data_IF_157002287389
#
_entry.id   IF_157002287389
#
_cell.length_a   1.000
_cell.length_b   1.000
_cell.length_c   1.000
_cell.angle_alpha   90.00
_cell.angle_beta   90.00
_cell.angle_gamma   90.00
#
_symmetry.space_group_name_H-M   'P 1'
#
loop_
_entity.id
_entity.type
_entity.pdbx_description
1 polymer ?
#
# COMPACT_ATOMS: atom_id res chain seq x y z
N UNK A 1 -5.61 11.67 59.85
CA UNK A 1 -4.71 11.43 60.52
C UNK A 1 -4.15 9.99 59.77
N UNK A 2 -2.96 10.19 59.74
CA UNK A 2 -1.55 9.12 59.18
C UNK A 2 -2.36 8.60 57.48
N UNK A 3 -1.58 8.63 56.93
CA UNK A 3 0.02 8.35 56.10
C UNK A 3 0.45 7.00 56.14
N UNK A 4 0.72 6.92 54.68
CA UNK A 4 1.76 5.95 54.29
C UNK A 4 1.61 6.00 52.74
N UNK A 5 2.19 6.67 52.11
CA UNK A 5 4.05 6.65 51.49
C UNK A 5 4.15 5.36 50.88
N UNK A 6 4.03 5.61 49.10
CA UNK A 6 4.86 5.00 48.04
C UNK A 6 5.84 3.51 48.64
N UNK A 7 5.51 3.01 47.61
CA UNK A 7 7.01 2.60 47.14
C UNK A 7 6.80 2.35 45.78
N UNK A 8 7.34 2.99 45.09
CA UNK A 8 8.00 2.78 43.47
C UNK A 8 8.92 1.49 43.35
N UNK A 9 8.21 0.66 42.96
CA UNK A 9 9.39 -0.96 42.59
C UNK A 9 9.42 -1.32 41.12
N UNK A 10 10.60 -0.45 40.55
CA UNK A 10 11.09 -0.37 39.21
C UNK A 10 11.85 -1.99 39.58
N UNK A 11 11.41 -2.76 38.68
CA UNK A 11 11.99 -3.79 38.07
C UNK A 11 11.79 -4.39 37.14
N UNK A 12 12.44 -4.23 35.70
CA UNK A 12 12.61 -5.39 34.66
C UNK A 12 11.67 -6.41 34.41
N UNK A 13 10.32 -5.92 33.60
CA UNK A 13 9.73 -6.93 32.96
C UNK A 13 9.25 -7.13 31.80
N UNK A 14 10.63 -6.98 30.72
CA UNK A 14 11.16 -7.19 29.71
C UNK A 14 10.81 -8.98 29.01
N UNK A 15 9.62 -9.41 29.64
CA UNK A 15 9.60 -10.81 29.55
C UNK A 15 8.03 -11.69 29.81
N UNK A 16 7.63 -11.29 29.25
CA UNK A 16 5.92 -12.29 28.33
C UNK A 16 4.92 -11.44 28.13
N UNK A 17 4.88 -11.10 27.16
CA UNK A 17 3.47 -10.61 26.88
C UNK A 17 3.08 -11.96 25.85
N UNK A 18 1.63 -12.34 26.86
CA UNK A 18 1.15 -13.50 26.38
C UNK A 18 -0.46 -13.09 26.21
N UNK A 19 -0.68 -13.03 24.31
CA UNK A 19 -1.98 -13.27 23.69
C UNK A 19 -2.30 -14.43 23.33
N UNK A 20 -3.26 -14.46 23.29
CA UNK A 20 -4.56 -15.56 23.26
C UNK A 20 -5.33 -14.46 21.56
N UNK A 21 -4.65 -15.43 20.64
CA UNK A 21 -5.48 -15.49 19.19
C UNK A 21 -6.53 -17.04 19.22
N UNK A 22 -7.50 -16.36 18.54
CA UNK A 22 -8.75 -17.60 18.38
C UNK A 22 -8.56 -17.69 16.88
N UNK A 23 -8.56 -19.14 16.45
CA UNK A 23 -8.69 -19.19 15.08
C UNK A 23 -9.83 -19.64 14.90
N UNK A 24 -10.48 -19.02 13.45
CA UNK A 24 -11.62 -18.77 12.95
C UNK A 24 -12.27 -20.38 12.57
N UNK A 25 -11.44 -21.23 12.60
CA UNK A 25 -11.96 -22.86 12.23
C UNK A 25 -12.06 -23.50 13.78
N UNK A 26 -12.40 -23.15 14.99
CA UNK A 26 -13.18 -24.01 15.79
C UNK A 26 -12.24 -24.60 16.29
N UNK A 27 -10.98 -24.92 16.30
CA UNK A 27 -9.82 -25.67 17.08
C UNK A 27 -8.51 -24.82 18.09
N UNK A 28 -9.35 -25.32 19.68
CA UNK A 28 -8.40 -24.48 19.98
C UNK A 28 -6.86 -25.03 20.24
N UNK A 29 -5.95 -24.46 19.16
CA UNK A 29 -4.51 -24.29 19.21
C UNK A 29 -3.62 -23.47 19.74
N UNK A 30 -3.07 -24.00 20.98
CA UNK A 30 -2.46 -23.39 21.76
C UNK A 30 -1.03 -22.72 20.43
N UNK A 31 -0.91 -21.30 20.58
CA UNK A 31 -0.25 -21.12 19.49
C UNK A 31 0.93 -21.00 20.74
N UNK A 32 2.25 -21.42 19.67
CA UNK A 32 3.39 -21.46 20.15
C UNK A 32 4.09 -20.03 20.97
N UNK A 33 4.34 -19.74 22.25
CA UNK A 33 4.51 -18.34 22.55
C UNK A 33 5.79 -17.86 21.55
N UNK A 34 5.44 -16.57 20.95
CA UNK A 34 7.13 -16.20 20.16
C UNK A 34 7.93 -15.56 20.94
N UNK A 35 8.86 -16.69 21.64
CA UNK A 35 10.39 -15.99 22.42
C UNK A 35 11.01 -15.16 21.39
N UNK A 36 10.98 -13.87 21.75
CA UNK A 36 11.74 -12.36 21.19
C UNK A 36 13.22 -12.59 21.28
N UNK A 37 13.41 -13.16 22.36
CA UNK A 37 15.12 -13.11 22.47
C UNK A 37 15.76 -13.94 21.13
N UNK A 38 14.84 -15.66 21.24
CA UNK A 38 15.22 -16.29 19.96
C UNK A 38 15.23 -15.75 18.80
N UNK A 39 13.92 -15.48 18.71
CA UNK A 39 13.59 -14.40 17.34
C UNK A 39 14.46 -12.97 16.72
N UNK A 40 15.10 -12.53 18.02
CA UNK A 40 15.88 -11.55 18.29
C UNK A 40 17.30 -12.29 17.57
N UNK A 41 18.10 -13.13 18.42
CA UNK A 41 19.18 -13.53 17.99
C UNK A 41 19.52 -14.69 16.44
N UNK A 42 17.98 -14.78 16.14
CA UNK A 42 17.81 -15.06 14.41
C UNK A 42 17.81 -14.02 13.45
N UNK A 43 17.36 -12.80 13.78
CA UNK A 43 17.24 -11.68 13.35
C UNK A 43 17.46 -10.27 13.77
N UNK A 44 18.94 -10.63 13.77
CA UNK A 44 19.28 -8.95 14.50
C UNK A 44 18.89 -7.75 14.36
N UNK A 45 18.77 -7.59 12.96
CA UNK A 45 17.76 -6.11 12.84
C UNK A 45 16.38 -5.82 13.89
N UNK A 46 15.78 -6.94 14.31
CA UNK A 46 14.53 -6.81 15.10
C UNK A 46 15.11 -6.06 16.70
N UNK A 47 16.15 -6.21 16.72
CA UNK A 47 16.75 -5.22 17.97
C UNK A 47 16.29 -3.61 17.94
N UNK A 48 16.78 -2.98 16.57
CA UNK A 48 17.08 -2.08 16.13
C UNK A 48 15.66 -1.71 16.16
N UNK A 49 14.54 -2.63 14.96
CA UNK A 49 13.13 -2.10 15.15
C UNK A 49 12.51 -2.12 16.31
N UNK A 50 12.39 -3.02 17.37
CA UNK A 50 12.12 -2.57 18.95
C UNK A 50 12.45 -1.46 19.13
N UNK A 51 13.76 -0.90 18.98
CA UNK A 51 14.14 0.59 19.18
C UNK A 51 13.54 1.32 18.76
N UNK A 52 12.63 1.06 17.85
CA UNK A 52 11.78 2.56 17.10
C UNK A 52 12.67 3.15 16.14
N UNK A 53 13.76 2.74 16.04
CA UNK A 53 15.02 3.08 14.82
C UNK A 53 14.38 3.13 13.50
N UNK A 54 14.85 4.23 13.02
CA UNK A 54 14.59 3.78 11.28
C UNK A 54 16.06 3.03 10.80
N UNK A 55 15.92 2.12 10.18
CA UNK A 55 16.70 0.91 9.73
C UNK A 55 16.49 0.50 8.26
N UNK A 56 17.59 0.25 7.45
CA UNK A 56 17.00 -0.74 5.54
C UNK A 56 17.52 -1.50 6.46
N UNK A 57 16.41 -2.59 6.49
CA UNK A 57 16.53 -3.88 5.90
C UNK A 57 17.08 -4.24 4.55
N UNK A 58 18.31 -4.96 3.64
CA UNK A 58 18.37 -5.36 3.09
C UNK A 58 17.82 -6.82 2.57
N UNK A 59 17.27 -7.11 2.10
CA UNK A 59 16.41 -8.88 1.89
C UNK A 59 17.44 -9.92 1.66
N UNK A 60 18.04 -10.61 2.39
CA UNK A 60 19.16 -11.91 2.28
C UNK A 60 18.40 -12.57 1.15
N UNK A 61 17.25 -12.51 1.16
CA UNK A 61 16.72 -13.89 -0.16
C UNK A 61 16.32 -13.43 -1.45
N UNK A 62 16.82 -12.01 -1.36
CA UNK A 62 16.73 -11.36 -2.88
C UNK A 62 17.64 -12.40 -4.07
N UNK A 63 16.67 -12.89 -5.04
CA UNK A 63 18.15 -13.76 -6.29
C UNK A 63 17.47 -13.01 -7.51
N UNK A 64 18.21 -13.11 -8.76
CA UNK A 64 18.00 -13.23 -10.08
C UNK A 64 16.79 -12.93 -10.34
N UNK A 65 15.70 -12.25 -10.81
CA UNK A 65 14.47 -11.78 -11.25
C UNK A 65 13.68 -13.32 -11.80
N UNK A 66 14.65 -13.68 -12.38
CA UNK A 66 14.54 -14.81 -13.55
C UNK A 66 14.08 -16.00 -12.47
N UNK A 67 14.96 -16.35 -11.72
CA UNK A 67 14.78 -17.42 -11.19
C UNK A 67 13.91 -16.76 -9.94
N UNK A 68 13.65 -15.84 -9.63
CA UNK A 68 12.12 -15.26 -8.49
C UNK A 68 11.03 -15.92 -9.06
N UNK A 69 10.68 -15.82 -10.29
CA UNK A 69 9.83 -15.70 -11.10
C UNK A 69 9.36 -16.83 -11.86
N UNK A 70 10.06 -18.17 -11.39
CA UNK A 70 10.18 -19.31 -11.82
C UNK A 70 8.99 -19.95 -10.64
N UNK A 71 8.64 -18.57 -9.62
CA UNK A 71 8.20 -19.70 -7.99
C UNK A 71 7.07 -19.13 -7.84
N UNK A 72 6.42 -18.48 -8.86
CA UNK A 72 5.48 -17.26 -8.86
C UNK A 72 4.01 -18.14 -9.74
N UNK A 73 3.37 -18.48 -9.68
CA UNK A 73 2.13 -18.74 -10.21
C UNK A 73 1.88 -18.06 -11.27
N UNK A 74 1.79 -16.58 -10.82
CA UNK A 74 1.16 -15.00 -11.84
C UNK A 74 2.27 -15.02 -12.58
N UNK A 75 1.89 -14.20 -14.20
CA UNK A 75 2.77 -13.77 -14.85
C UNK A 75 2.38 -12.74 -15.70
N UNK A 76 2.84 -11.99 -16.54
CA UNK A 76 2.52 -11.08 -17.58
C UNK A 76 1.16 -11.02 -18.34
N UNK A 77 0.77 -12.53 -18.32
CA UNK A 77 -0.20 -13.08 -18.77
C UNK A 77 -1.89 -12.50 -18.37
N UNK A 78 -1.47 -12.66 -17.01
CA UNK A 78 -2.33 -12.76 -15.82
C UNK A 78 -2.81 -10.55 -15.86
N UNK A 79 -1.39 -10.29 -15.75
CA UNK A 79 -1.01 -8.27 -15.91
C UNK A 79 -1.96 -8.00 -17.16
N UNK A 80 -1.85 -8.24 -18.40
CA UNK A 80 -2.19 -7.99 -19.66
C UNK A 80 -4.11 -8.41 -19.43
N UNK A 81 -4.16 -9.61 -19.51
CA UNK A 81 -5.84 -9.78 -18.60
C UNK A 81 -6.38 -8.45 -17.88
N UNK A 82 -5.69 -8.45 -16.65
CA UNK A 82 -6.26 -7.38 -15.95
C UNK A 82 -6.41 -5.78 -16.94
N UNK A 83 -5.24 -6.10 -17.60
CA UNK A 83 -5.24 -4.16 -18.30
C UNK A 83 -6.01 -4.40 -19.07
N UNK A 84 -6.64 -5.71 -20.19
CA UNK A 84 -7.58 -5.62 -20.89
C UNK A 84 -8.94 -5.64 -20.35
N UNK A 85 -9.18 -5.57 -19.12
CA UNK A 85 -10.35 -5.87 -18.66
C UNK A 85 -10.71 -4.39 -18.23
N UNK A 86 -9.37 -3.53 -17.26
CA UNK A 86 -9.57 -2.04 -17.57
C UNK A 86 -10.45 -1.15 -18.68
N UNK A 87 -9.36 -1.89 -20.02
CA UNK A 87 -9.67 -0.64 -21.06
C UNK A 87 -11.17 -1.22 -21.52
N UNK A 88 -12.10 -2.41 -21.74
CA UNK A 88 -12.85 -2.72 -21.70
C UNK A 88 -14.24 -2.23 -20.58
N UNK A 89 -13.65 -1.82 -19.90
CA UNK A 89 -14.51 -1.06 -18.93
C UNK A 89 -14.61 0.57 -18.70
N UNK A 90 -13.49 0.83 -19.91
CA UNK A 90 -13.05 2.50 -19.93
C UNK A 90 -14.70 3.45 -20.28
N UNK A 91 -15.43 2.79 -21.06
CA UNK A 91 -16.39 3.31 -21.50
C UNK A 91 -17.62 3.52 -20.37
N UNK A 92 -17.54 2.31 -19.68
CA UNK A 92 -18.38 2.78 -18.22
C UNK A 92 -18.16 3.88 -17.28
N UNK A 93 -16.78 3.84 -16.86
CA UNK A 93 -15.99 4.48 -16.20
C UNK A 93 -16.41 5.97 -16.31
N UNK A 94 -16.27 6.50 -18.08
CA UNK A 94 -16.04 7.57 -18.75
C UNK A 94 -17.42 8.28 -18.60
N UNK A 95 -18.70 7.47 -18.35
CA UNK A 95 -19.76 7.16 -18.17
C UNK A 95 -20.44 7.94 -17.00
N UNK A 96 -20.05 7.45 -16.01
CA UNK A 96 -20.13 7.30 -14.13
C UNK A 96 -19.19 8.39 -13.92
N UNK A 97 -18.19 8.16 -14.58
CA UNK A 97 -16.90 9.89 -13.82
C UNK A 97 -16.58 10.54 -14.96
N UNK A 98 -17.37 11.51 -15.29
CA UNK A 98 -16.68 12.35 -16.85
C UNK A 98 -15.26 13.42 -16.21
N UNK A 99 -14.67 13.14 -15.40
CA UNK A 99 -13.55 13.50 -14.64
C UNK A 99 -12.30 12.87 -15.55
N UNK A 100 -12.56 11.71 -16.12
CA UNK A 100 -11.72 10.43 -16.58
C UNK A 100 -11.29 10.69 -18.20
N UNK A 101 -12.75 11.43 -18.78
CA UNK A 101 -13.31 11.66 -20.07
C UNK A 101 -11.67 12.10 -20.81
N UNK A 102 -10.86 12.78 -20.39
CA UNK A 102 -9.69 13.72 -21.18
C UNK A 102 -8.20 12.49 -20.94
N UNK A 103 -8.35 11.41 -20.53
CA UNK A 103 -7.80 10.01 -20.13
C UNK A 103 -8.58 8.89 -21.11
N UNK A 104 -10.07 8.52 -21.78
CA UNK A 104 -10.78 8.23 -22.41
C UNK A 104 -11.07 6.91 -21.41
N UNK A 105 -11.22 7.11 -20.13
CA UNK A 105 -11.82 6.77 -18.79
C UNK A 105 -10.45 5.48 -18.29
N UNK A 106 -9.41 5.99 -18.82
CA UNK A 106 -8.14 5.19 -18.22
C UNK A 106 -7.98 5.72 -17.19
N UNK A 107 -8.46 5.14 -15.54
CA UNK A 107 -7.56 6.06 -14.55
C UNK A 107 -6.35 5.68 -13.97
N UNK A 108 -5.43 6.83 -14.18
CA UNK A 108 -4.05 6.85 -14.47
C UNK A 108 -3.06 7.98 -14.22
N UNK A 109 -2.28 8.23 -13.40
CA UNK A 109 -1.65 9.27 -12.91
C UNK A 109 -0.39 9.65 -13.61
N UNK A 110 0.20 11.16 -13.40
CA UNK A 110 1.17 11.25 -13.88
C UNK A 110 2.68 11.09 -13.16
N UNK A 111 3.46 11.17 -13.89
CA UNK A 111 4.92 10.92 -13.48
C UNK A 111 5.56 12.11 -14.09
N UNK A 112 6.36 12.91 -12.96
CA UNK A 112 6.69 14.48 -12.96
C UNK A 112 8.08 14.42 -12.12
N UNK A 113 8.87 14.87 -13.02
CA UNK A 113 10.51 15.24 -12.45
C UNK A 113 10.31 16.25 -11.10
N UNK A 114 10.77 15.71 -9.96
CA UNK A 114 10.69 16.62 -9.12
C UNK A 114 12.53 16.88 -8.31
N UNK A 115 13.13 18.29 -9.46
CA UNK A 115 14.30 18.55 -9.22
C UNK A 115 15.07 19.33 -8.03
N UNK A 116 13.67 20.54 -7.56
CA UNK A 116 13.87 21.32 -6.31
C UNK A 116 13.32 20.68 -5.16
N UNK A 117 12.91 19.47 -5.41
CA UNK A 117 12.63 18.50 -4.08
C UNK A 117 13.87 17.83 -3.65
N UNK A 118 14.50 16.87 -5.15
CA UNK A 118 15.72 16.57 -5.13
C UNK A 118 16.65 17.19 -4.37
N UNK A 119 16.88 18.75 -4.87
CA UNK A 119 17.94 19.85 -4.51
C UNK A 119 18.04 20.05 -2.91
N UNK A 120 16.87 20.11 -2.45
CA UNK A 120 16.20 20.02 -0.60
C UNK A 120 16.67 18.95 0.16
N UNK A 121 16.39 17.63 -0.74
CA UNK A 121 16.93 16.66 -0.11
C UNK A 121 17.69 16.18 0.35
N UNK A 122 18.95 16.71 -0.35
CA UNK A 122 20.47 16.59 -0.50
C UNK A 122 21.16 17.52 0.31
N UNK A 123 20.34 18.95 0.13
CA UNK A 123 20.86 19.75 1.13
C UNK A 123 20.42 19.95 3.01
N UNK A 124 18.65 19.32 2.98
CA UNK A 124 18.34 19.33 4.49
C UNK A 124 18.90 17.79 5.12
N UNK A 125 19.81 16.84 4.35
CA UNK A 125 19.43 15.52 4.67
C UNK A 125 21.15 15.38 4.55
N UNK A 126 21.80 15.99 4.28
CA UNK A 126 23.40 16.21 4.09
C UNK A 126 23.27 14.82 3.15
N UNK A 127 22.99 14.43 2.04
CA UNK A 127 22.67 13.45 1.48
C UNK A 127 23.34 13.70 -0.17
N UNK A 128 23.70 13.33 -0.79
CA UNK A 128 24.36 13.07 -2.07
C UNK A 128 23.68 12.40 -3.40
N UNK A 129 22.19 12.40 -3.32
CA UNK A 129 21.46 11.49 -4.50
C UNK A 129 21.76 12.06 -5.78
N UNK A 130 22.54 11.51 -6.61
CA UNK A 130 22.85 11.26 -7.77
C UNK A 130 21.62 10.89 -9.01
N UNK A 131 21.32 10.94 -10.41
CA UNK A 131 20.57 10.66 -11.33
C UNK A 131 19.37 11.66 -10.65
N UNK A 132 17.91 11.19 -11.41
CA UNK A 132 16.87 11.63 -11.58
C UNK A 132 16.25 11.28 -10.29
N UNK A 133 15.40 12.53 -9.74
CA UNK A 133 14.61 12.17 -9.02
C UNK A 133 13.04 12.26 -9.86
N UNK A 134 12.00 11.75 -9.72
CA UNK A 134 10.65 11.69 -10.14
C UNK A 134 9.68 11.24 -9.21
N UNK A 135 8.37 11.88 -9.05
CA UNK A 135 7.23 11.83 -8.53
C UNK A 135 5.79 10.75 -9.31
N UNK A 136 5.49 9.40 -9.17
CA UNK A 136 4.58 8.72 -9.43
C UNK A 136 3.47 9.06 -8.64
N UNK A 137 2.37 10.19 -9.27
CA UNK A 137 1.56 10.76 -8.50
C UNK A 137 0.35 9.95 -8.23
N UNK A 138 0.35 8.93 -7.98
CA UNK A 138 -0.77 7.91 -7.59
C UNK A 138 -1.97 8.61 -6.65
N UNK A 139 -1.40 9.62 -5.93
CA UNK A 139 -2.40 10.72 -4.94
C UNK A 139 -3.71 11.44 -5.89
N UNK A 140 -3.28 11.69 -7.13
CA UNK A 140 -4.09 12.52 -7.88
C UNK A 140 -4.82 11.06 -9.14
N UNK A 141 -5.22 9.63 -8.77
CA UNK A 141 -5.72 8.89 -9.64
C UNK A 141 -7.17 9.24 -9.21
N UNK A 142 -8.10 9.47 -10.62
CA UNK A 142 -9.39 10.16 -10.60
C UNK A 142 -10.13 9.22 -9.07
N UNK A 143 -11.30 9.43 -8.92
CA UNK A 143 -12.28 8.57 -8.40
C UNK A 143 -11.71 8.83 -6.98
N UNK A 144 -10.83 7.80 -6.64
CA UNK A 144 -10.18 7.76 -4.89
C UNK A 144 -9.43 8.14 -4.63
N UNK A 145 -8.80 9.37 -5.46
CA UNK A 145 -7.25 10.20 -5.04
C UNK A 145 -6.21 9.26 -4.49
N UNK A 146 -5.73 8.20 -4.73
CA UNK A 146 -5.05 7.54 -4.27
C UNK A 146 -4.52 6.23 -4.77
N UNK A 147 -3.27 5.49 -4.63
CA UNK A 147 -3.15 4.13 -5.25
C UNK A 147 -3.87 3.24 -5.18
N UNK A 148 -5.45 3.09 -4.17
CA UNK A 148 -6.15 2.09 -3.91
C UNK A 148 -6.95 2.40 -5.21
N UNK A 149 -6.92 3.13 -5.88
CA UNK A 149 -7.71 3.32 -7.39
C UNK A 149 -7.37 2.16 -8.25
N UNK A 150 -6.17 1.81 -8.36
CA UNK A 150 -5.68 0.44 -8.81
C UNK A 150 -6.18 -0.90 -8.59
N UNK A 151 -6.15 -1.25 -7.98
CA UNK A 151 -6.27 -2.41 -7.51
C UNK A 151 -7.70 -2.60 -6.85
N UNK A 152 -8.20 -1.47 -5.99
CA UNK A 152 -9.66 -1.73 -5.16
C UNK A 152 -10.84 -1.36 -6.57
N UNK A 153 -10.59 -0.66 -7.25
CA UNK A 153 -11.32 -0.59 -8.60
C UNK A 153 -11.26 -1.75 -9.33
N UNK A 154 -10.27 -2.11 -9.74
CA UNK A 154 -9.94 -3.55 -10.33
C UNK A 154 -10.77 -4.85 -9.85
N UNK A 155 -10.65 -4.71 -8.47
CA UNK A 155 -11.25 -6.14 -7.77
C UNK A 155 -13.17 -6.20 -8.18
N UNK A 156 -13.74 -4.63 -7.81
CA UNK A 156 -14.94 -4.59 -8.20
C UNK A 156 -14.80 -4.50 -9.81
N UNK A 157 -14.40 -4.13 -10.91
CA UNK A 157 -14.66 -4.14 -11.85
C UNK A 157 -14.71 -5.69 -12.39
N UNK A 158 -13.48 -6.46 -12.00
CA UNK A 158 -13.43 -7.85 -12.37
C UNK A 158 -14.82 -8.89 -11.80
N UNK A 159 -14.74 -8.43 -10.78
CA UNK A 159 -16.17 -9.72 -10.40
C UNK A 159 -17.31 -9.03 -10.99
N UNK A 160 -17.82 -7.74 -11.13
CA UNK A 160 -18.89 -7.10 -11.63
C UNK A 160 -19.29 -7.93 -13.15
N UNK A 161 -17.56 -8.18 -14.17
CA UNK A 161 -17.65 -8.42 -15.27
C UNK A 161 -18.25 -10.27 -14.88
N UNK A 162 -17.07 -10.63 -14.41
CA UNK A 162 -18.11 -12.30 -13.81
C UNK A 162 -19.01 -12.47 -13.66
N UNK A 163 -19.72 -11.74 -12.80
CA UNK A 163 -21.62 -11.69 -12.51
C UNK A 163 -22.44 -11.12 -13.47
N UNK A 164 -21.84 -10.45 -14.39
CA UNK A 164 -22.87 -10.14 -15.32
C UNK A 164 -22.91 -11.00 -16.63
N UNK A 165 -21.33 -11.53 -17.18
CA UNK A 165 -21.34 -12.55 -17.82
C UNK A 165 -21.87 -14.14 -17.56
N UNK A 166 -21.57 -14.18 -16.51
CA UNK A 166 -22.68 -15.64 -15.77
C UNK A 166 -24.12 -15.66 -15.84
N UNK A 167 -24.91 -14.05 -16.05
CA UNK A 167 -26.19 -14.09 -15.98
C UNK A 167 -26.42 -13.26 -17.49
N UNK A 168 -25.79 -13.74 -18.45
CA UNK A 168 -25.73 -13.33 -19.59
C UNK A 168 -26.38 -11.74 -19.55
N UNK A 169 -25.68 -10.79 -18.78
CA UNK A 169 -26.15 -9.71 -18.81
C UNK A 169 -24.90 -8.93 -19.84
N UNK A 170 -24.15 -9.60 -19.87
CA UNK A 170 -22.84 -8.77 -20.68
C UNK A 170 -22.24 -9.48 -21.72
N UNK A 171 -21.39 -9.64 -22.56
CA UNK A 171 -20.64 -10.61 -23.64
C UNK A 171 -19.44 -9.67 -23.75
N UNK A 172 -18.28 -10.23 -23.92
CA UNK A 172 -17.32 -9.58 -24.08
C UNK A 172 -17.16 -8.51 -24.92
N UNK A 173 -17.64 -8.95 -25.98
CA UNK A 173 -17.67 -7.84 -27.42
C UNK A 173 -18.78 -6.30 -27.18
N UNK A 174 -19.55 -6.56 -25.72
CA UNK A 174 -20.48 -5.28 -25.79
C UNK A 174 -19.49 -4.25 -25.01
N UNK A 175 -20.19 -3.04 -25.60
CA UNK A 175 -19.65 -2.05 -25.04
C UNK A 175 -20.07 -1.54 -23.39
N UNK A 176 -19.48 -1.62 -22.81
CA UNK A 176 -19.18 -1.60 -21.19
C UNK A 176 -20.06 -0.45 -20.63
N UNK A 177 -20.42 0.55 -21.42
CA UNK A 177 -21.15 1.47 -20.86
C UNK A 177 -22.28 1.40 -20.89
N UNK A 178 -23.20 -0.10 -21.10
CA UNK A 178 -23.89 -0.72 -20.85
C UNK A 178 -24.77 -0.77 -19.18
N UNK A 179 -23.21 -1.40 -18.96
CA UNK A 179 -23.28 -1.64 -17.40
C UNK A 179 -23.91 -0.16 -16.37
N UNK A 180 -23.85 0.80 -17.10
CA UNK A 180 -24.48 2.52 -16.64
C UNK A 180 -26.19 2.23 -16.86
N UNK A 181 -26.69 1.41 -17.16
CA UNK A 181 -28.29 1.16 -17.63
C UNK A 181 -28.66 1.37 -15.98
N UNK A 182 -30.19 1.74 -16.40
CA UNK A 182 -30.68 1.34 -15.31
C UNK A 182 -31.17 0.09 -14.61
N UNK A 183 -31.69 -0.54 -15.76
CA UNK A 183 -31.81 -1.89 -15.90
C UNK A 183 -30.44 -3.14 -14.98
N UNK A 184 -29.05 -2.35 -15.60
CA UNK A 184 -27.59 -3.48 -14.85
C UNK A 184 -27.62 -3.09 -13.25
N UNK A 185 -28.37 -1.64 -13.44
CA UNK A 185 -28.09 -0.99 -11.80
C UNK A 185 -29.11 -1.76 -10.77
N UNK A 186 -30.26 -1.99 -11.40
CA UNK A 186 -31.39 -2.63 -10.60
C UNK A 186 -30.95 -4.04 -10.42
N UNK A 187 -30.03 -4.78 -11.29
CA UNK A 187 -29.86 -6.07 -11.44
C UNK A 187 -28.53 -6.16 -10.82
N UNK A 188 -27.85 -5.43 -9.77
CA UNK A 188 -27.00 -5.36 -8.86
C UNK A 188 -26.93 -4.91 -7.83
N UNK A 189 -28.08 -4.21 -7.73
CA UNK A 189 -28.78 -3.43 -6.32
C UNK A 189 -29.04 -5.07 -5.80
N UNK A 190 -29.35 -6.48 -6.11
CA UNK A 190 -29.22 -7.34 -5.81
C UNK A 190 -28.28 -8.04 -4.79
N UNK A 191 -27.21 -7.64 -4.88
CA UNK A 191 -25.80 -7.81 -4.17
C UNK A 191 -25.09 -7.00 -3.57
N UNK A 192 -24.60 -7.11 -2.96
CA UNK A 192 -23.85 -6.51 -1.66
C UNK A 192 -22.23 -6.92 -1.70
N UNK A 193 -21.42 -5.74 -1.70
CA UNK A 193 -20.12 -5.53 -2.08
C UNK A 193 -19.70 -4.55 -0.19
N UNK A 194 -18.82 -5.73 0.48
CA UNK A 194 -18.65 -5.63 1.70
C UNK A 194 -16.70 -5.66 1.81
N UNK A 195 -16.07 -4.63 3.08
CA UNK A 195 -14.81 -4.55 2.96
C UNK A 195 -14.63 -3.99 4.19
N UNK A 196 -13.66 -3.90 5.16
CA UNK A 196 -13.12 -3.86 5.90
C UNK A 196 -12.19 -2.89 5.64
N UNK A 197 -12.04 -1.45 6.40
CA UNK A 197 -11.27 -0.85 5.68
C UNK A 197 -11.32 0.58 6.34
N UNK A 198 -10.84 1.28 7.41
CA UNK A 198 -10.43 2.42 7.61
C UNK A 198 -10.11 4.12 6.91
N UNK A 199 -9.58 3.61 5.30
CA UNK A 199 -8.54 4.49 4.95
C UNK A 199 -9.51 4.49 2.60
N UNK A 200 -7.98 4.47 2.45
CA UNK A 200 -8.25 5.19 1.04
C UNK A 200 -8.56 3.56 0.29
N UNK A 201 -8.70 2.28 0.58
CA UNK A 201 -9.03 0.87 0.03
C UNK A 201 -10.60 1.12 0.13
N UNK A 202 -10.98 0.95 1.05
CA UNK A 202 -12.80 1.36 1.32
C UNK A 202 -13.32 2.83 0.47
N UNK A 203 -12.38 3.64 0.18
CA UNK A 203 -13.34 5.01 -0.28
C UNK A 203 -12.87 4.46 -2.01
N UNK A 204 -12.07 3.23 -2.55
CA UNK A 204 -12.03 3.16 -3.92
C UNK A 204 -12.98 2.54 -4.46
N UNK A 205 -13.20 1.27 -3.05
CA UNK A 205 -14.07 0.11 -3.63
C UNK A 205 -15.51 0.45 -3.32
N UNK A 206 -16.01 1.32 -2.33
CA UNK A 206 -17.15 1.66 -2.06
C UNK A 206 -17.59 2.34 -3.21
N UNK A 207 -16.61 3.73 -3.87
CA UNK A 207 -17.29 4.88 -4.89
C UNK A 207 -17.50 4.09 -5.77
N UNK A 208 -16.80 3.12 -6.57
CA UNK A 208 -17.17 2.17 -7.18
C UNK A 208 -18.13 1.35 -7.54
N UNK A 209 -18.50 0.91 -6.49
CA UNK A 209 -19.42 -0.27 -5.91
C UNK A 209 -20.95 0.79 -5.94
N UNK A 210 -21.05 1.46 -5.25
CA UNK A 210 -22.25 2.45 -5.67
C UNK A 210 -22.25 3.02 -7.30
N UNK A 211 -21.35 3.47 -7.72
CA UNK A 211 -21.61 3.90 -8.83
C UNK A 211 -21.97 2.54 -10.18
N UNK A 212 -21.98 1.48 -10.16
CA UNK A 212 -22.20 0.19 -10.68
C UNK A 212 -23.59 -0.09 -10.06
N UNK A 213 -24.16 0.10 -8.82
CA UNK A 213 -25.21 0.01 -8.36
C UNK A 213 -25.00 -1.06 -7.10
N UNK A 214 -24.48 -1.73 -6.96
CA UNK A 214 -24.53 -2.37 -5.84
C UNK A 214 -25.01 -1.91 -4.54
N UNK A 215 -25.33 -2.75 -3.23
CA UNK A 215 -25.26 -2.48 -2.07
C UNK A 215 -24.09 -2.69 -1.53
N UNK A 216 -23.67 -1.67 -0.62
CA UNK A 216 -22.02 -1.28 -0.23
C UNK A 216 -21.82 -0.94 0.86
N UNK A 217 -21.20 -1.66 1.72
CA UNK A 217 -21.24 -1.97 3.50
C UNK A 217 -19.55 -1.74 3.25
N UNK A 218 -19.06 -0.49 4.01
CA UNK A 218 -18.00 -0.33 4.47
C UNK A 218 -17.46 -0.53 6.19
N UNK A 219 -16.94 -1.44 6.72
CA UNK A 219 -16.64 -1.50 7.85
C UNK A 219 -15.60 -1.25 8.28
N UNK A 220 -15.67 0.17 9.51
CA UNK A 220 -14.61 1.15 9.69
C UNK A 220 -14.27 0.95 11.26
N UNK A 221 -13.16 1.61 11.78
CA UNK A 221 -13.12 1.79 13.36
C UNK A 221 -13.55 3.07 13.36
N UNK A 222 -14.20 3.18 14.76
CA UNK A 222 -14.94 4.60 15.41
C UNK A 222 -13.86 5.90 15.53
N UNK A 223 -12.72 5.39 15.27
CA UNK A 223 -11.50 6.57 15.08
C UNK A 223 -10.85 6.77 13.75
N UNK A 224 -11.61 6.39 12.63
CA UNK A 224 -11.67 6.49 11.69
C UNK A 224 -11.74 7.63 11.13
N UNK A 225 -11.10 8.59 10.26
CA UNK A 225 -11.16 9.76 9.57
C UNK A 225 -12.69 10.39 9.25
N UNK A 226 -13.46 11.48 10.27
CA UNK A 226 -14.96 11.55 9.38
C UNK A 226 -15.05 11.79 8.25
N UNK A 227 -14.21 12.93 7.50
CA UNK A 227 -14.15 13.09 6.19
C UNK A 227 -14.43 11.94 4.95
N UNK A 228 -13.74 10.19 5.64
CA UNK A 228 -13.37 9.38 4.75
C UNK A 228 -15.18 9.18 5.08
N UNK A 229 -15.78 9.38 6.24
CA UNK A 229 -16.58 8.16 6.36
C UNK A 229 -18.56 9.21 5.46
N UNK A 230 -17.76 10.28 6.09
CA UNK A 230 -18.77 11.52 5.36
C UNK A 230 -18.87 10.93 3.75
N UNK A 231 -17.80 11.08 3.30
CA UNK A 231 -17.45 10.83 1.51
C UNK A 231 -17.95 9.55 1.31
N UNK A 232 -17.51 8.44 1.85
CA UNK A 232 -18.62 7.33 1.62
C UNK A 232 -19.62 7.22 1.51
N UNK A 233 -20.56 8.04 2.92
CA UNK A 233 -21.88 8.23 2.85
C UNK A 233 -22.97 8.76 1.77
N UNK A 234 -22.04 10.27 1.19
CA UNK A 234 -22.25 10.98 0.46
C UNK A 234 -22.73 10.28 -1.05
N UNK A 235 -22.00 8.75 -1.46
CA UNK A 235 -21.91 8.16 -2.76
C UNK A 235 -22.76 7.13 -2.45
N UNK A 236 -23.61 7.06 -1.00
CA UNK A 236 -24.56 5.75 -0.89
C UNK A 236 -24.47 4.48 -0.23
N UNK A 237 -23.00 5.15 0.22
CA UNK A 237 -21.91 3.74 0.81
C UNK A 237 -22.68 3.89 2.25
N UNK A 238 -22.87 2.60 3.07
CA UNK A 238 -23.46 1.97 4.33
C UNK A 238 -22.14 2.18 5.28
N UNK A 239 -21.51 2.86 6.05
CA UNK A 239 -20.60 2.91 6.88
C UNK A 239 -21.38 2.19 8.18
N UNK A 240 -20.68 1.11 8.26
CA UNK A 240 -20.21 0.37 9.75
C UNK A 240 -19.40 0.42 10.89
N UNK A 241 -19.28 1.24 11.60
CA UNK A 241 -18.64 1.84 12.78
C UNK A 241 -18.22 0.49 13.72
N UNK A 242 -17.04 0.30 14.30
CA UNK A 242 -16.99 -0.32 15.24
C UNK A 242 -15.94 0.39 16.55
N UNK A 243 -16.45 0.22 17.35
CA UNK A 243 -15.86 0.61 19.33
C UNK A 243 -14.55 -0.38 19.12
N UNK A 244 -14.53 -0.91 18.57
CA UNK A 244 -13.28 -1.97 18.65
C UNK A 244 -12.16 -1.47 17.73
N UNK A 245 -10.92 -2.29 17.56
CA UNK A 245 -9.84 -1.89 16.40
C UNK A 245 -10.26 -2.56 14.81
N UNK A 246 -9.10 -2.16 14.00
CA UNK A 246 -9.84 -2.77 12.67
C UNK A 246 -9.63 -4.20 12.26
N UNK A 247 -8.94 -5.14 13.21
CA UNK A 247 -8.89 -6.45 13.17
C UNK A 247 -10.62 -7.44 13.13
N UNK A 248 -11.51 -6.46 14.32
CA UNK A 248 -12.76 -6.86 14.61
C UNK A 248 -13.28 -6.35 13.85
N UNK A 249 -13.44 -5.11 12.81
CA UNK A 249 -14.25 -4.78 12.13
C UNK A 249 -14.03 -5.92 10.64
N UNK A 250 -13.16 -5.53 10.31
CA UNK A 250 -13.01 -6.84 9.11
C UNK A 250 -13.41 -8.08 9.76
N UNK A 251 -13.28 -8.75 10.75
CA UNK A 251 -13.68 -10.25 11.33
C UNK A 251 -15.32 -10.09 11.13
N UNK A 252 -15.83 -8.86 11.81
CA UNK A 252 -17.31 -9.07 11.78
C UNK A 252 -17.79 -8.78 10.46
N UNK A 253 -17.51 -7.77 9.05
CA UNK A 253 -17.74 -7.69 8.34
C UNK A 253 -17.48 -8.99 7.51
N UNK A 254 -16.20 -9.55 6.92
CA UNK A 254 -16.44 -10.80 7.14
C UNK A 254 -17.41 -12.09 7.39
N UNK A 255 -17.71 -12.46 8.43
CA UNK A 255 -18.67 -12.75 8.95
C UNK A 255 -20.17 -12.66 8.37
N UNK A 256 -20.48 -11.62 8.25
CA UNK A 256 -21.67 -10.70 7.63
C UNK A 256 -21.73 -11.37 6.47
N UNK A 257 -20.56 -11.30 5.29
CA UNK A 257 -20.74 -11.43 3.93
C UNK A 257 -20.87 -12.92 4.14
N UNK A 258 -19.71 -13.90 4.40
CA UNK A 258 -20.03 -15.16 4.29
C UNK A 258 -21.65 -15.59 5.08
N UNK A 259 -22.25 -15.05 5.40
CA UNK A 259 -23.92 -15.39 6.09
C UNK A 259 -24.87 -15.22 4.62
N UNK A 260 -24.27 -14.42 3.47
CA UNK A 260 -25.29 -13.74 2.08
C UNK A 260 -24.93 -14.14 1.23
N UNK A 261 -25.40 -15.01 1.02
CA UNK A 261 -24.55 -16.09 -1.16
C UNK A 261 -24.62 -14.87 -1.83
N UNK A 262 -25.49 -13.71 -1.66
CA UNK A 262 -25.11 -12.45 -2.50
C UNK A 262 -24.34 -11.35 -2.27
N UNK A 263 -23.61 -11.78 -1.38
CA UNK A 263 -22.20 -10.85 -0.32
C UNK A 263 -21.71 -11.43 -1.21
N UNK A 264 -20.68 -10.48 -1.45
CA UNK A 264 -18.91 -10.53 -1.92
C UNK A 264 -17.72 -9.47 -0.51
N UNK A 265 -16.91 -9.81 -0.33
CA UNK A 265 -16.04 -9.36 0.82
C UNK A 265 -15.15 -9.15 0.00
N UNK A 266 -14.33 -8.18 -0.25
CA UNK A 266 -12.71 -7.97 -0.22
C UNK A 266 -11.76 -8.17 0.49
N UNK A 267 -11.04 -9.03 0.49
CA UNK A 267 -9.71 -9.27 0.95
C UNK A 267 -8.64 -8.80 0.72
N UNK A 268 -8.62 -7.44 1.31
CA UNK A 268 -7.26 -6.84 1.27
C UNK A 268 -5.93 -7.18 1.53
N UNK A 269 -6.00 -8.30 2.00
CA UNK A 269 -4.29 -9.26 2.76
C UNK A 269 -3.95 -10.24 1.94
N UNK A 270 -5.28 -11.04 1.10
CA UNK A 270 -4.73 -12.09 0.03
C UNK A 270 -5.41 -11.77 -0.99
N UNK A 271 -6.35 -10.72 -1.79
CA UNK A 271 -6.63 -11.24 -2.99
C UNK A 271 -5.73 -10.48 -3.84
N UNK A 272 -5.52 -11.83 -4.70
CA UNK A 272 -4.77 -11.83 -5.84
C UNK A 272 -5.35 -10.59 -6.90
N UNK A 273 -6.71 -10.84 -7.05
CA UNK A 273 -7.14 -9.57 -8.28
C UNK A 273 -6.85 -8.25 -7.96
N UNK A 274 -7.15 -7.68 -6.43
CA UNK A 274 -6.30 -6.13 -6.01
C UNK A 274 -4.88 -6.60 -6.51
N UNK A 275 -4.05 -7.57 -6.25
CA UNK A 275 -2.43 -7.46 -6.79
C UNK A 275 -1.91 -7.31 -7.89
N UNK A 276 -2.81 -7.69 -8.73
CA UNK A 276 -2.82 -7.92 -10.60
C UNK A 276 -3.31 -6.51 -10.97
N UNK A 277 -4.48 -6.06 -10.00
CA UNK A 277 -5.05 -4.24 -10.38
C UNK A 277 -3.77 -3.52 -10.08
N UNK A 278 -2.85 -3.42 -9.29
CA UNK A 278 -1.93 -3.01 -8.93
C UNK A 278 -0.47 -3.02 -9.63
N UNK A 279 -0.80 -4.29 -10.04
CA UNK A 279 0.53 -4.64 -11.13
C UNK A 279 0.47 -4.11 -12.37
N UNK A 280 -0.87 -3.77 -13.14
CA UNK A 280 -0.87 -2.82 -14.61
C UNK A 280 -0.59 -1.68 -14.34
N UNK A 281 -0.38 -0.92 -12.98
CA UNK A 281 0.76 0.37 -13.44
C UNK A 281 1.83 0.31 -13.90
N UNK A 282 2.57 -0.63 -13.70
CA UNK A 282 4.21 -0.92 -14.59
C UNK A 282 4.29 -0.89 -16.04
N UNK A 283 2.91 -1.55 -16.75
CA UNK A 283 2.94 -1.50 -18.76
C UNK A 283 3.01 0.13 -18.68
N UNK A 284 1.92 0.76 -17.94
CA UNK A 284 1.87 2.71 -17.37
C UNK A 284 2.76 3.28 -17.33
N UNK A 285 3.61 2.75 -16.45
CA UNK A 285 5.12 3.57 -16.10
C UNK A 285 5.53 3.45 -17.20
N UNK A 286 6.04 2.51 -17.84
CA UNK A 286 6.94 2.10 -18.82
C UNK A 286 6.75 2.81 -20.09
N UNK A 287 5.56 3.13 -20.15
CA UNK A 287 5.09 4.14 -21.49
C UNK A 287 5.44 5.43 -21.21
N UNK A 288 5.72 5.79 -19.78
CA UNK A 288 5.28 7.47 -19.00
C UNK A 288 7.20 7.39 -19.37
N UNK A 289 7.96 6.34 -19.13
CA UNK A 289 9.36 6.52 -19.36
C UNK A 289 9.97 6.88 -20.32
N UNK A 290 9.26 6.08 -21.45
CA UNK A 290 9.66 5.87 -22.85
C UNK A 290 9.01 7.32 -23.33
N UNK A 291 8.34 7.95 -23.14
CA UNK A 291 7.64 9.35 -23.58
C UNK A 291 9.03 9.97 -23.04
N UNK A 292 9.73 9.65 -21.83
CA UNK A 292 10.20 10.67 -20.92
C UNK A 292 11.85 10.75 -21.63
N UNK A 293 11.95 9.85 -22.42
CA UNK A 293 13.21 9.69 -22.92
C UNK A 293 14.19 8.80 -21.59
N UNK A 294 13.38 8.09 -20.39
CA UNK A 294 14.28 7.32 -19.37
C UNK A 294 14.35 6.13 -19.74
N UNK A 295 15.70 5.42 -20.06
CA UNK A 295 15.78 4.64 -20.21
C UNK A 295 16.01 3.83 -18.71
N UNK A 296 16.15 2.52 -18.95
CA UNK A 296 15.81 1.42 -17.74
C UNK A 296 16.70 0.15 -18.14
N UNK A 297 17.86 0.18 -17.95
CA UNK A 297 18.54 -1.17 -18.42
C UNK A 297 20.19 -1.26 -17.74
N UNK A 298 20.87 -2.22 -18.03
CA UNK A 298 22.36 -1.94 -17.41
C UNK A 298 22.81 -0.92 -16.53
N UNK A 299 22.87 -0.06 -17.22
CA UNK A 299 23.73 1.29 -17.18
C UNK A 299 22.84 2.37 -16.66
N UNK A 300 21.94 1.96 -16.84
CA UNK A 300 20.46 3.46 -16.25
C UNK A 300 19.89 2.43 -15.21
N UNK A 301 19.35 1.86 -13.66
CA UNK A 301 18.75 1.49 -13.02
C UNK A 301 17.83 1.97 -12.42
N UNK A 302 16.94 1.48 -12.16
CA UNK A 302 15.78 2.39 -11.82
C UNK A 302 15.32 1.80 -10.24
N UNK A 303 15.17 3.04 -9.13
CA UNK A 303 14.80 2.93 -8.40
C UNK A 303 13.75 2.88 -7.69
N UNK A 304 12.65 2.22 -7.41
CA UNK A 304 10.96 2.46 -6.98
C UNK A 304 10.93 2.32 -5.48
N UNK A 305 10.32 3.58 -4.46
CA UNK A 305 10.48 3.61 -3.22
C UNK A 305 9.09 4.08 -2.69
N UNK A 306 8.07 2.78 -2.73
CA UNK A 306 6.41 2.85 -2.55
C UNK A 306 6.29 2.45 -1.24
N UNK A 307 5.43 3.11 -0.32
CA UNK A 307 5.09 3.14 1.00
C UNK A 307 4.03 2.10 1.09
N UNK A 308 4.51 1.31 2.22
CA UNK A 308 3.79 0.01 2.51
C UNK A 308 2.82 -0.16 3.63
N UNK A 309 1.54 -0.49 3.48
CA UNK A 309 0.94 -1.28 5.03
C UNK A 309 1.32 -2.88 4.65
N UNK A 310 -0.62 -2.94 4.71
CA UNK A 310 -0.53 -4.41 4.73
C UNK A 310 0.55 -5.37 3.45
N UNK A 311 0.75 -4.73 2.31
CA UNK A 311 1.53 -4.95 1.36
C UNK A 311 0.95 -5.20 -0.28
N UNK A 312 -0.45 -5.22 -0.49
CA UNK A 312 -0.87 -5.34 -1.78
C UNK A 312 -0.42 -4.80 -2.65
N UNK A 313 -0.36 -3.34 -2.30
CA UNK A 313 -0.49 -2.18 -3.43
C UNK A 313 1.25 -2.24 -3.90
N UNK A 314 1.93 -1.63 -2.97
CA UNK A 314 3.56 -2.34 -2.89
C UNK A 314 4.23 -3.62 -3.90
N UNK A 315 3.27 -4.38 -3.70
CA UNK A 315 3.70 -5.99 -3.97
C UNK A 315 3.23 -5.83 -5.30
N UNK A 316 2.23 -5.51 -5.83
CA UNK A 316 1.54 -5.96 -6.73
C UNK A 316 2.11 -4.65 -8.12
N UNK A 317 2.47 -3.53 -7.42
CA UNK A 317 3.63 -2.71 -8.39
C UNK A 317 4.92 -3.34 -8.43
N UNK A 318 5.31 -3.71 -7.27
CA UNK A 318 6.75 -4.20 -7.68
C UNK A 318 6.77 -5.20 -8.39
N UNK A 319 6.01 -6.19 -8.29
CA UNK A 319 5.85 -7.06 -9.05
C UNK A 319 5.37 -7.26 -10.83
N UNK A 320 4.62 -6.08 -10.96
CA UNK A 320 4.53 -5.60 -12.54
C UNK A 320 5.91 -5.12 -12.70
N UNK A 321 6.48 -4.35 -12.21
CA UNK A 321 7.64 -3.80 -12.78
C UNK A 321 8.47 -4.54 -13.20
N UNK A 322 8.87 -5.86 -11.73
CA UNK A 322 10.12 -6.90 -11.99
C UNK A 322 9.88 -7.74 -13.16
N UNK A 323 8.32 -7.86 -13.79
CA UNK A 323 7.98 -8.13 -15.21
C UNK A 323 8.56 -8.06 -16.00
N UNK A 324 8.86 -6.38 -16.04
CA UNK A 324 8.62 -5.86 -17.45
C UNK A 324 10.23 -5.41 -17.78
N UNK A 325 10.82 -5.20 -16.41
CA UNK A 325 12.72 -4.63 -15.90
C UNK A 325 13.47 -5.55 -15.33
N UNK A 326 12.88 -6.72 -14.95
CA UNK A 326 14.09 -7.32 -14.18
C UNK A 326 14.55 -7.03 -13.32
N UNK A 327 15.85 -7.46 -13.20
CA UNK A 327 17.07 -6.47 -12.47
C UNK A 327 17.55 -5.20 -12.53
N UNK A 328 16.86 -4.94 -13.58
CA UNK A 328 17.49 -3.65 -13.73
C UNK A 328 16.57 -2.42 -13.02
N UNK A 329 15.30 -3.02 -12.29
CA UNK A 329 14.69 -2.28 -11.33
C UNK A 329 15.07 -3.13 -9.59
N UNK A 330 15.10 -1.62 -9.09
CA UNK A 330 15.30 -2.12 -7.60
C UNK A 330 14.18 -1.09 -6.74
N UNK A 331 13.62 -2.39 -6.02
CA UNK A 331 12.13 -2.07 -5.66
C UNK A 331 12.21 -2.07 -3.84
N UNK A 332 11.83 -1.10 -3.65
CA UNK A 332 12.04 -0.98 -2.01
C UNK A 332 10.39 -0.70 -1.46
N UNK A 333 10.02 -1.44 -0.36
CA UNK A 333 9.03 -0.72 0.78
C UNK A 333 9.73 0.48 1.36
N UNK A 334 8.98 1.01 2.09
CA UNK A 334 8.43 2.04 3.13
C UNK A 334 7.40 1.92 3.89
N UNK A 335 8.21 1.96 5.71
CA UNK A 335 6.98 1.94 6.50
C UNK A 335 7.20 2.71 7.74
N UNK A 336 6.36 3.00 8.54
CA UNK A 336 6.30 3.45 9.60
C UNK A 336 7.50 2.86 10.39
N UNK A 337 8.23 3.25 11.50
CA UNK A 337 8.72 2.75 12.53
C UNK A 337 8.17 2.25 13.34
N UNK A 338 6.58 2.68 13.45
CA UNK A 338 6.12 2.07 14.72
C UNK A 338 4.82 0.89 14.09
N UNK A 339 5.21 0.55 12.94
CA UNK A 339 4.16 -0.16 12.32
C UNK A 339 4.99 -0.96 11.07
N UNK A 340 6.27 -1.25 10.89
CA UNK A 340 6.58 -2.02 9.93
C UNK A 340 6.11 -3.78 9.81
N UNK A 341 5.26 -3.40 9.59
CA UNK A 341 4.93 -5.04 9.57
C UNK A 341 5.33 -6.02 8.40
N UNK A 342 5.38 -5.59 7.42
CA UNK A 342 5.72 -6.29 6.11
C UNK A 342 6.79 -6.53 6.74
N UNK A 343 8.01 -5.43 6.72
CA UNK A 343 9.68 -6.04 7.07
C UNK A 343 9.33 -7.26 8.14
N UNK A 344 8.91 -6.64 9.20
CA UNK A 344 8.91 -7.77 10.81
C UNK A 344 8.64 -8.98 9.82
N UNK A 345 7.38 -9.05 9.29
CA UNK A 345 6.96 -10.53 8.33
C UNK A 345 7.88 -11.31 7.88
N UNK A 346 8.49 -10.41 6.95
CA UNK A 346 9.40 -10.61 6.04
C UNK A 346 11.14 -11.31 6.63
N UNK A 347 11.87 -10.09 7.59
CA UNK A 347 12.68 -10.80 8.00
C UNK A 347 12.86 -11.99 9.28
N UNK A 348 11.88 -11.90 9.54
CA UNK A 348 11.40 -12.98 10.63
C UNK A 348 11.01 -14.77 9.44
N UNK A 349 10.38 -14.13 8.38
CA UNK A 349 9.86 -15.40 7.72
C UNK A 349 8.37 -15.82 8.54
N UNK A 350 8.14 -14.96 8.98
CA UNK A 350 6.42 -15.67 9.63
C UNK A 350 5.52 -14.98 8.92
N UNK A 351 5.59 -13.48 8.23
CA UNK A 351 4.92 -13.80 7.65
C UNK A 351 3.65 -12.69 8.21
N UNK A 352 2.20 -13.69 8.21
CA UNK A 352 0.54 -13.32 8.70
C UNK A 352 1.26 -13.74 10.16
N UNK A 353 1.84 -14.75 10.91
CA UNK A 353 2.14 -15.39 11.89
C UNK A 353 2.67 -14.46 13.27
N UNK A 354 3.09 -13.40 12.67
CA UNK A 354 3.58 -12.08 13.71
C UNK A 354 3.56 -10.85 13.07
N UNK A 355 3.15 -10.37 14.33
CA UNK A 355 2.47 -8.49 14.05
C UNK A 355 3.39 -7.56 15.15
N UNK A 356 3.11 -6.46 14.89
CA UNK A 356 4.30 -5.80 15.59
C UNK A 356 3.93 -5.33 17.25
N UNK A 357 2.82 -5.67 16.84
CA UNK A 357 2.61 -5.59 18.41
C UNK A 357 3.31 -7.11 19.13
N UNK A 358 3.59 -8.29 18.30
CA UNK A 358 4.14 -9.30 18.98
C UNK A 358 5.61 -8.94 19.57
N UNK A 359 6.16 -7.80 18.60
CA UNK A 359 7.33 -7.42 19.05
C UNK A 359 7.10 -6.53 19.90
N UNK A 360 6.11 -6.20 20.45
CA UNK A 360 6.37 -5.01 21.43
C UNK A 360 6.07 -3.15 21.05
N UNK A 361 5.56 -3.12 19.62
CA UNK A 361 5.50 -2.02 18.89
C UNK A 361 3.94 -1.97 18.81
N UNK A 362 3.93 -0.54 19.12
CA UNK A 362 1.93 -0.05 19.11
C UNK A 362 1.46 0.02 17.85
N UNK A 363 2.07 -0.21 16.74
CA UNK A 363 1.20 0.04 15.62
C UNK A 363 0.71 1.35 15.26
N UNK A 364 0.80 2.41 16.17
CA UNK A 364 0.16 3.83 16.34
C UNK A 364 0.86 4.52 15.44
N UNK A 365 0.61 5.50 14.20
CA UNK A 365 1.38 5.86 13.41
C UNK A 365 0.44 7.19 12.79
N UNK A 366 0.76 8.33 12.82
CA UNK A 366 0.22 9.58 12.07
C UNK A 366 0.12 9.06 10.34
N UNK A 367 0.49 8.17 9.66
CA UNK A 367 0.93 7.38 8.75
C UNK A 367 -0.44 6.66 8.44
N UNK A 368 -2.08 7.07 8.33
CA UNK A 368 -3.33 6.29 8.82
C UNK A 368 -3.43 5.41 7.23
N UNK A 369 -2.66 5.48 6.29
CA UNK A 369 -2.95 4.74 4.94
C UNK A 369 -1.68 3.02 5.00
N UNK A 370 -0.66 3.16 6.20
CA UNK A 370 0.18 2.44 6.75
C UNK A 370 -0.11 1.88 7.54
N UNK A 371 -0.54 2.19 8.60
CA UNK A 371 -1.19 1.89 9.73
C UNK A 371 -1.63 0.29 10.21
N UNK A 372 -1.06 -0.90 9.97
CA UNK A 372 -1.20 -2.05 9.61
C UNK A 372 -0.40 -2.86 10.52
N UNK A 373 -1.04 -3.91 11.61
CA UNK A 373 0.40 -4.78 12.67
C UNK A 373 0.38 -5.63 12.09
N UNK A 374 -0.22 -6.82 10.96
CA UNK A 374 0.56 -7.36 10.28
C UNK A 374 0.08 -7.62 8.89
N UNK A 375 1.43 -8.41 8.33
CA UNK A 375 1.35 -8.24 6.80
C UNK A 375 0.41 -8.97 6.25
N UNK A 376 0.41 -8.92 4.73
CA UNK A 376 -0.30 -10.24 3.83
C UNK A 376 1.31 -11.35 3.86
N UNK A 377 -0.03 -12.55 4.14
CA UNK A 377 1.28 -13.99 3.93
C UNK A 377 1.98 -13.78 2.32
N UNK A 378 0.81 -13.67 1.30
CA UNK A 378 0.58 -13.77 -0.15
C UNK A 378 1.55 -13.10 -0.49
N UNK A 379 1.78 -11.73 -0.18
CA UNK A 379 2.97 -10.42 -0.73
C UNK A 379 4.18 -10.78 -0.19
N UNK A 380 4.39 -11.55 1.39
CA UNK A 380 5.62 -12.00 1.69
C UNK A 380 5.82 -12.67 0.79
N UNK A 381 5.61 -13.94 0.76
CA UNK A 381 5.62 -15.05 -0.10
C UNK A 381 6.45 -14.29 -1.80
N UNK A 382 5.46 -13.71 -2.64
CA UNK A 382 5.94 -13.23 -3.93
C UNK A 382 6.98 -12.16 -3.47
N UNK A 383 7.03 -11.40 -2.85
CA UNK A 383 8.59 -10.56 -2.81
C UNK A 383 9.37 -11.35 -1.87
N UNK A 384 9.43 -12.22 -1.65
CA UNK A 384 10.79 -13.15 -0.65
C UNK A 384 11.81 -12.79 -1.88
N UNK A 385 11.89 -13.32 -3.07
CA UNK A 385 13.07 -13.07 -3.81
C UNK A 385 13.13 -11.91 -4.57
N UNK A 386 12.21 -11.42 -4.79
CA UNK A 386 12.35 -10.07 -5.42
C UNK A 386 12.50 -8.76 -5.28
N UNK A 387 12.02 -8.57 -4.16
CA UNK A 387 12.18 -7.18 -2.80
C UNK A 387 13.89 -6.85 -2.64
N UNK A 388 14.06 -5.69 -2.94
CA UNK A 388 15.82 -5.28 -2.77
C UNK A 388 15.66 -5.02 -1.35
N UNK A 389 14.60 -4.91 -0.56
CA UNK A 389 14.79 -4.42 0.75
C UNK A 389 13.83 -3.76 1.26
N UNK A 390 13.52 -3.11 2.77
CA UNK A 390 12.66 -2.04 3.11
C UNK A 390 13.79 -1.13 4.13
N UNK A 391 12.69 0.20 4.04
CA UNK A 391 13.37 1.00 4.66
C UNK A 391 12.40 1.41 6.24
N UNK A 392 12.89 1.93 7.20
CA UNK A 392 11.95 2.72 8.14
C UNK A 392 11.28 4.01 7.82
N UNK A 393 10.72 4.55 8.42
CA UNK A 393 10.89 6.68 8.82
C UNK A 393 10.16 6.57 9.97
N UNK A 394 9.86 7.82 10.36
CA UNK A 394 9.35 8.39 11.74
C UNK A 394 8.14 9.32 11.30
N UNK A 395 7.41 9.30 11.85
CA UNK A 395 6.15 10.31 11.35
C UNK A 395 6.27 11.83 11.69
N UNK A 396 7.49 11.84 12.17
CA UNK A 396 7.63 13.51 12.21
C UNK A 396 8.31 14.00 10.53
N UNK A 397 9.43 13.44 10.10
CA UNK A 397 9.43 13.75 8.41
C UNK A 397 8.54 13.40 7.92
N UNK A 398 7.46 12.89 7.85
CA UNK A 398 6.80 12.63 6.70
C UNK A 398 6.19 14.10 6.30
N UNK A 399 5.86 14.40 7.59
CA UNK A 399 5.47 15.97 7.84
C UNK A 399 6.31 16.91 6.73
N UNK A 400 7.45 16.53 7.45
CA UNK A 400 8.53 17.68 7.18
C UNK A 400 8.37 17.43 5.48
N UNK A 401 8.54 15.97 4.75
CA UNK A 401 8.40 15.94 3.58
C UNK A 401 7.25 16.37 2.63
N UNK A 402 5.79 16.77 3.30
CA UNK A 402 4.89 17.14 2.85
C UNK A 402 5.26 18.56 2.45
N UNK A 403 5.77 19.37 3.79
CA UNK A 403 5.81 21.01 3.65
C UNK A 403 6.73 20.71 2.73
N UNK A 404 8.02 20.07 2.32
CA UNK A 404 9.35 20.40 1.61
C UNK A 404 8.72 20.29 0.13
N UNK A 405 8.09 18.90 -0.49
CA UNK A 405 7.59 18.87 -1.61
C UNK A 405 6.24 20.14 -1.91
N UNK A 406 5.85 20.43 -0.99
CA UNK A 406 4.57 21.25 -1.25
C UNK A 406 5.49 22.82 -1.65
N UNK A 407 5.98 22.89 -0.35
CA UNK A 407 7.47 24.87 -0.98
C UNK A 407 8.09 24.80 -2.00
N UNK A 408 8.58 23.44 -2.37
CA UNK A 408 9.70 23.20 -3.50
C UNK A 408 8.82 23.10 -5.13
N UNK A 409 7.58 22.29 -5.09
CA UNK A 409 6.94 21.51 -6.38
C UNK A 409 5.94 22.53 -6.41
N UNK A 410 5.06 22.44 -5.47
CA UNK A 410 3.81 23.19 -4.66
C UNK A 410 2.80 21.72 -5.09
N UNK A 411 3.20 20.55 -4.92
CA UNK A 411 2.60 19.31 -4.92
C UNK A 411 2.16 18.94 -2.89
N UNK A 412 0.92 18.82 -3.16
CA UNK A 412 0.44 18.25 -1.83
C UNK A 412 0.32 16.50 -1.84
N UNK A 413 0.97 16.41 -0.65
CA UNK A 413 0.65 14.99 -0.48
C UNK A 413 0.06 14.05 0.76
N UNK A 414 -0.88 13.53 1.22
CA UNK A 414 -1.12 12.87 2.58
C UNK A 414 0.15 12.61 3.02
N UNK A 415 0.36 12.27 4.31
CA UNK A 415 1.74 12.05 5.08
C UNK A 415 1.96 10.53 4.84
N UNK A 416 1.11 9.88 4.92
CA UNK A 416 1.50 8.28 4.47
C UNK A 416 2.36 8.17 2.74
N UNK A 417 1.94 8.87 2.01
CA UNK A 417 2.67 9.05 0.65
C UNK A 417 3.67 9.69 0.57
N UNK A 418 4.36 10.37 1.88
CA UNK A 418 5.27 11.36 1.58
C UNK A 418 6.29 10.07 2.27
N UNK A 419 6.04 9.12 2.57
CA UNK A 419 7.54 8.20 3.07
C UNK A 419 8.38 7.77 2.01
N UNK A 420 7.70 7.30 0.69
CA UNK A 420 8.34 7.62 -0.45
C UNK A 420 10.01 8.02 -0.91
N UNK A 421 9.94 9.57 0.16
CA UNK A 421 10.95 10.03 -0.17
C UNK A 421 11.88 9.82 1.36
N UNK A 422 11.85 8.87 2.14
CA UNK A 422 12.90 8.46 2.71
C UNK A 422 13.59 7.80 2.14
N UNK A 423 13.31 6.46 1.00
CA UNK A 423 14.14 5.92 0.49
C UNK A 423 15.06 6.37 -0.25
N UNK A 424 15.01 7.41 -1.00
CA UNK A 424 16.35 8.24 -1.90
C UNK A 424 17.30 8.84 -1.09
N UNK A 425 16.62 9.24 0.30
CA UNK A 425 18.24 9.61 1.22
C UNK A 425 18.79 9.07 1.84
N UNK A 426 18.01 7.47 1.81
CA UNK A 426 18.34 6.53 2.79
C UNK A 426 19.13 5.57 1.99
N UNK A 427 18.79 5.36 0.72
CA UNK A 427 19.98 4.16 -0.46
C UNK A 427 21.72 5.18 -0.41
N UNK A 428 21.44 6.14 -0.17
CA UNK A 428 22.97 7.58 -0.14
C UNK A 428 23.65 7.34 1.28
N UNK A 429 23.14 6.95 2.17
CA UNK A 429 23.32 7.34 3.72
C UNK A 429 23.33 6.32 4.29
N UNK A 430 22.59 5.14 4.55
CA UNK A 430 23.05 4.25 5.08
C UNK A 430 24.04 2.86 4.83
N UNK A 431 24.59 2.42 5.53
CA UNK A 431 25.70 1.74 5.06
C UNK A 431 25.39 0.46 4.95
N UNK A 432 24.35 -0.16 5.29
CA UNK A 432 23.50 -1.39 5.02
C UNK A 432 23.24 -1.11 3.33
N UNK A 433 22.53 -0.29 2.89
CA UNK A 433 22.19 0.63 1.15
C UNK A 433 23.57 0.31 0.42
N UNK A 434 24.95 0.92 1.10
CA UNK A 434 25.58 0.93 0.24
C UNK A 434 26.24 -0.55 -0.26
N UNK A 435 26.20 -1.33 0.72
CA UNK A 435 26.50 -2.76 0.75
C UNK A 435 25.66 -3.35 -1.07
N UNK A 436 24.48 -3.12 -0.55
CA UNK A 436 22.94 -3.75 -1.58
C UNK A 436 23.72 -2.89 -2.85
N UNK A 437 23.80 -1.68 -2.90
CA UNK A 437 24.90 -1.16 -4.23
C UNK A 437 26.02 -1.99 -4.61
N UNK A 438 26.76 -2.13 -4.11
CA UNK A 438 28.01 -2.70 -3.70
C UNK A 438 28.08 -4.26 -4.61
N UNK A 439 27.10 -5.43 -3.90
CA UNK A 439 26.80 -6.44 -4.29
C UNK A 439 26.24 -6.54 -5.60
N UNK A 440 25.70 -5.27 -5.66
CA UNK A 440 24.08 -5.63 -7.38
C UNK A 440 24.93 -4.38 -8.31
N UNK A 441 26.50 -3.64 -8.17
CA UNK A 441 27.51 -3.63 -9.36
C UNK A 441 26.36 -1.87 -9.76
N UNK A 442 26.00 -1.08 -8.59
CA UNK A 442 25.07 -0.15 -8.94
C UNK A 442 25.83 1.18 -8.59
N UNK A 443 26.69 1.04 -7.87
CA UNK A 443 27.47 2.27 -7.24
C UNK A 443 28.09 3.05 -8.28
N UNK A 444 28.70 2.75 -9.52
CA UNK A 444 29.46 3.51 -10.71
C UNK A 444 28.04 4.49 -11.44
N UNK A 445 26.73 3.52 -11.54
CA UNK A 445 25.76 3.61 -12.14
C UNK A 445 24.80 4.60 -11.62
N UNK A 446 24.92 5.24 -10.78
CA UNK A 446 24.11 5.86 -9.75
C UNK A 446 23.70 7.44 -9.98
N UNK A 447 24.62 7.99 -11.04
CA UNK A 447 24.49 8.94 -11.68
C UNK A 447 24.04 8.66 -12.81
N UNK A 448 23.50 7.57 -13.35
CA UNK A 448 22.30 7.66 -14.45
C UNK A 448 21.52 6.61 -14.01
N UNK A 449 21.23 6.86 -12.45
CA UNK A 449 19.79 6.00 -12.04
C UNK A 449 18.51 6.93 -11.96
N UNK A 450 17.27 6.76 -11.93
CA UNK A 450 16.16 6.87 -12.38
C UNK A 450 15.21 6.63 -11.37
N UNK A 451 15.39 7.51 -10.28
CA UNK A 451 14.50 7.29 -8.78
C UNK A 451 13.33 8.03 -9.15
N UNK A 452 12.47 7.06 -8.54
CA UNK A 452 10.87 7.66 -8.30
C UNK A 452 10.39 7.24 -6.93
N UNK A 453 10.15 8.02 -6.36
CA UNK A 453 9.09 8.27 -5.13
C UNK A 453 7.83 7.71 -5.28
N UNK A 454 7.24 6.87 -5.46
CA UNK A 454 5.61 6.61 -4.85
C UNK A 454 4.75 7.00 -4.17
N UNK A 455 3.98 8.67 -4.92
CA UNK A 455 2.99 8.87 -4.03
C UNK A 455 1.11 8.36 -4.14
N UNK A 456 1.10 7.66 -2.78
CA UNK A 456 0.06 7.27 -2.71
C UNK A 456 -0.77 7.17 -2.38
N UNK A 457 -1.26 8.89 -2.03
CA UNK A 457 -2.71 9.51 -1.70
C UNK A 457 -2.66 10.89 -1.67
N UNK A 458 -3.84 11.27 -1.07
CA UNK A 458 -3.66 12.94 -0.72
C UNK A 458 -4.91 13.82 -1.39
N UNK A 459 -4.98 13.74 -2.81
CA UNK A 459 -6.09 14.23 -3.38
C UNK A 459 -7.49 14.59 -2.97
N UNK A 460 -7.81 13.86 -2.38
CA UNK A 460 -9.12 13.75 -1.48
C UNK A 460 -9.13 14.47 -0.31
N UNK A 461 -8.07 14.85 0.26
CA UNK A 461 -7.93 15.37 1.98
C UNK A 461 -8.69 16.79 2.03
N UNK A 462 -9.33 17.17 2.88
CA UNK A 462 -9.92 18.41 2.52
C UNK A 462 -8.71 19.61 3.34
N UNK A 463 -9.40 20.80 2.63
CA UNK A 463 -8.42 21.67 2.93
C UNK A 463 -8.39 22.20 4.65
N UNK A 464 -8.93 22.24 5.09
CA UNK A 464 -8.92 22.18 6.29
C UNK A 464 -8.51 21.03 7.12
N UNK A 465 -8.24 19.68 6.62
CA UNK A 465 -7.49 18.99 6.76
C UNK A 465 -5.89 19.22 6.85
N UNK A 466 -5.92 19.34 5.52
CA UNK A 466 -4.21 19.85 5.08
C UNK A 466 -3.97 20.76 6.02
N UNK A 467 -4.40 21.93 5.63
CA UNK A 467 -4.14 23.14 6.82
C UNK A 467 -3.59 22.34 8.07
N UNK A 468 -4.01 21.51 8.81
CA UNK A 468 -4.07 20.77 10.26
C UNK A 468 -2.38 19.80 9.91
N UNK A 469 -2.32 19.16 8.70
CA UNK A 469 -1.20 18.73 8.91
C UNK A 469 0.11 19.47 8.36
N UNK A 470 -0.40 20.69 7.43
CA UNK A 470 0.88 21.88 7.25
C UNK A 470 1.49 22.67 8.71
N UNK A 471 0.40 22.43 9.73
CA UNK A 471 1.00 23.21 10.84
C UNK A 471 1.36 21.95 12.01
N UNK A 472 1.39 20.52 11.61
CA UNK A 472 1.77 19.54 12.33
C UNK A 472 3.09 19.30 12.36
N UNK A 473 3.62 19.39 13.64
CA UNK A 473 5.24 19.52 14.06
C UNK A 473 5.55 18.17 15.33
N UNK A 474 6.26 17.13 15.00
CA UNK A 474 6.43 16.26 15.83
C UNK A 474 7.87 15.97 15.48
N UNK A 475 7.55 15.28 17.08
CA UNK A 475 9.61 15.14 16.65
C UNK A 475 10.31 14.00 16.02
N UNK A 476 11.43 14.07 16.06
CA UNK A 476 12.40 13.49 14.91
C UNK A 476 13.13 12.40 14.89
#
# INVERSE_FOLDING_TARGET
MKNGQDKYGNQNTRNKVIYRYESSHGKRGMKAMVDLKMLEEKTPILKEICSEKEVFWKNPDKTACGEAMEQIELGMEDVEDAERRLERFAPFIMKCFPETKERNGIIESVLTPVPKMKDLLNEKYDSNLEGNLLLKQDSHLAIAGSIKARGGIYEILKHTEELALEHGILSLEDNYEKLASEECREFFKKYTIQVGSTGNLGLSIGIMSAAVGYQVIVHMSADAKQWKKDLLRSHGVTVKEYESDYSEAVKNGRALSDADPNSYFVDDENSKTLFLGYAVAAKRLQKQLEEKNVAVDEEHPLFVYIPCGVGGAPGGVCFGLKLLFGDYVHCFFIEPTQAPCMLVGMATGLNQEISVQDIGLTGLTHADGLAVGRPSEFVGRVMKNLLGGEFTSRDGKLYDYMRDLLGTENIFLEPSACASFEGPIQIERNESAHKYLQENHLEEKMKNATHIAWATGGSLVPEAIREEYKNTYLEK
#
